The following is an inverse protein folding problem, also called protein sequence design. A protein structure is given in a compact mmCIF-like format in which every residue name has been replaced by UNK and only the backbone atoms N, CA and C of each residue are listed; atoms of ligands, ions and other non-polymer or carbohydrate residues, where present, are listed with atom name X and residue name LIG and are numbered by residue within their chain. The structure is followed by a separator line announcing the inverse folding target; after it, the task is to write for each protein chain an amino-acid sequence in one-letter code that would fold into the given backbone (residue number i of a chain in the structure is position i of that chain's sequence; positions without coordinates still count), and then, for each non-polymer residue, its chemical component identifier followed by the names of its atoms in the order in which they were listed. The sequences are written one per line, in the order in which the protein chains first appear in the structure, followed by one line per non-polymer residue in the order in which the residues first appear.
data_IF_556236350187
#
_entry.id   IF_556236350187
#
_cell.length_a   1.000
_cell.length_b   1.000
_cell.length_c   1.000
_cell.angle_alpha   90.00
_cell.angle_beta   90.00
_cell.angle_gamma   90.00
#
_symmetry.space_group_name_H-M   'P 1'
#
loop_
_entity.id
_entity.type
_entity.pdbx_description
1 polymer ?
#
# COMPACT_ATOMS: atom_id res chain seq x y z
N UNK A 1 -16.41 -13.48 -10.85
CA UNK A 1 -15.25 -12.91 -11.42
C UNK A 1 -14.39 -12.04 -10.22
N UNK A 2 -13.68 -11.94 -9.60
CA UNK A 2 -13.26 -10.88 -8.25
C UNK A 2 -12.86 -10.06 -8.98
N UNK A 3 -13.17 -8.81 -7.93
CA UNK A 3 -12.84 -7.51 -8.66
C UNK A 3 -11.82 -6.91 -7.20
N UNK A 4 -10.32 -6.81 -8.12
CA UNK A 4 -9.81 -5.87 -7.12
C UNK A 4 -9.18 -4.81 -8.06
N UNK A 5 -9.02 -3.76 -6.55
CA UNK A 5 -8.56 -2.47 -6.47
C UNK A 5 -7.79 -1.70 -6.31
N UNK A 6 -6.82 -1.38 -6.88
CA UNK A 6 -5.27 -0.94 -6.90
C UNK A 6 -5.23 0.45 -6.29
N UNK A 7 -4.49 0.86 -5.76
CA UNK A 7 -4.45 2.18 -5.55
C UNK A 7 -3.24 2.86 -6.86
N UNK A 8 -4.32 4.15 -7.10
CA UNK A 8 -3.60 4.94 -8.01
C UNK A 8 -2.31 5.65 -7.51
N UNK A 9 -1.45 4.72 -7.04
CA UNK A 9 -0.01 5.12 -6.77
C UNK A 9 1.58 4.88 -6.97
N UNK A 10 2.29 5.87 -7.24
CA UNK A 10 3.49 5.53 -8.71
C UNK A 10 4.45 4.30 -8.09
N UNK A 11 3.78 3.74 -7.03
CA UNK A 11 4.65 2.69 -6.98
C UNK A 11 4.03 1.29 -7.16
N UNK A 12 2.86 1.15 -7.46
CA UNK A 12 1.91 -0.11 -7.28
C UNK A 12 1.59 -0.02 -9.06
N UNK A 13 1.90 -0.93 -10.11
CA UNK A 13 2.07 -1.25 -10.80
C UNK A 13 0.46 -1.87 -11.76
N UNK A 14 -0.01 -1.96 -12.31
CA UNK A 14 -1.55 -2.53 -12.55
C UNK A 14 -1.14 -3.62 -13.19
N UNK A 15 -0.27 -3.43 -14.54
CA UNK A 15 0.16 -4.35 -15.29
C UNK A 15 0.68 -5.54 -14.83
N UNK A 16 1.66 -5.29 -14.12
CA UNK A 16 2.72 -6.19 -13.07
C UNK A 16 1.07 -7.49 -12.57
N UNK A 17 0.36 -6.20 -11.64
CA UNK A 17 -0.55 -7.12 -10.91
C UNK A 17 -1.62 -7.95 -11.70
N UNK A 18 -1.77 -7.68 -13.36
CA UNK A 18 -2.77 -8.08 -14.35
C UNK A 18 -1.87 -9.14 -14.87
N UNK A 19 -0.86 -9.20 -14.99
CA UNK A 19 -0.07 -10.53 -14.99
C UNK A 19 0.34 -11.33 -14.07
N UNK A 20 0.61 -11.15 -13.00
CA UNK A 20 0.55 -11.73 -11.79
C UNK A 20 -0.97 -12.78 -11.54
N UNK A 21 -1.66 -12.14 -11.44
CA UNK A 21 -2.94 -12.57 -11.05
C UNK A 21 -3.91 -13.52 -12.60
N UNK A 22 -3.51 -13.33 -14.15
CA UNK A 22 -3.83 -14.15 -14.86
C UNK A 22 -3.13 -15.17 -14.72
N UNK A 23 -1.68 -15.34 -14.03
CA UNK A 23 -0.96 -16.52 -14.30
C UNK A 23 -1.08 -17.28 -12.62
N UNK A 24 -1.86 -16.88 -11.82
CA UNK A 24 -1.68 -17.49 -10.59
C UNK A 24 -3.72 -18.13 -10.46
N UNK A 25 -3.91 -17.44 -10.95
CA UNK A 25 -5.64 -18.04 -11.19
C UNK A 25 -6.35 -18.58 -12.53
N UNK A 26 -7.18 -19.89 -12.41
CA UNK A 26 -7.97 -20.21 -13.25
C UNK A 26 -8.79 -19.32 -14.16
N UNK A 27 -9.30 -18.26 -12.82
CA UNK A 27 -10.65 -17.55 -13.94
C UNK A 27 -10.12 -16.07 -13.97
N UNK A 28 -10.39 -15.48 -14.51
CA UNK A 28 -10.30 -13.65 -14.99
C UNK A 28 -10.50 -12.74 -13.82
N UNK A 29 -9.52 -11.88 -13.71
CA UNK A 29 -9.53 -10.92 -12.31
C UNK A 29 -9.75 -9.80 -12.96
N UNK A 30 -10.71 -9.17 -12.52
CA UNK A 30 -10.65 -7.65 -13.02
C UNK A 30 -10.21 -6.74 -11.92
N UNK A 31 -9.66 -6.02 -12.54
CA UNK A 31 -8.76 -5.30 -12.15
C UNK A 31 -8.93 -3.75 -12.47
N UNK A 32 -9.24 -2.84 -11.43
CA UNK A 32 -9.22 -1.17 -11.34
C UNK A 32 -7.93 -0.57 -10.61
N UNK A 33 -8.34 0.50 -11.18
CA UNK A 33 -7.14 1.89 -10.35
C UNK A 33 -7.87 2.74 -9.85
N UNK A 34 -7.78 3.23 -8.72
CA UNK A 34 -8.47 4.06 -8.07
C UNK A 34 -7.97 5.25 -6.94
N UNK A 35 -8.12 6.52 -6.84
CA UNK A 35 -7.39 7.17 -5.92
C UNK A 35 -8.43 6.58 -4.88
N UNK A 36 -7.87 6.31 -3.84
CA UNK A 36 -7.67 5.57 -2.14
C UNK A 36 -7.40 6.54 -1.38
N UNK A 37 -6.69 7.60 -1.00
CA UNK A 37 -6.37 8.61 -0.17
C UNK A 37 -7.19 8.63 0.77
N UNK A 38 -8.37 8.41 0.83
CA UNK A 38 -9.03 8.53 2.26
C UNK A 38 -10.24 7.59 3.22
N UNK A 39 -10.43 7.58 4.08
CA UNK A 39 -11.50 6.53 4.13
C UNK A 39 -12.93 6.68 3.19
N UNK A 40 -13.15 7.85 2.60
CA UNK A 40 -14.72 7.64 1.95
C UNK A 40 -14.24 7.60 0.70
N UNK A 41 -12.86 8.05 -0.21
CA UNK A 41 -12.62 7.20 -1.29
C UNK A 41 -11.80 5.52 -1.53
N UNK A 42 -11.84 5.29 -0.40
CA UNK A 42 -11.23 3.75 -0.26
C UNK A 42 -12.68 3.35 -0.07
N UNK A 43 -13.68 4.15 0.90
CA UNK A 43 -15.44 3.03 0.84
C UNK A 43 -15.85 2.99 -0.94
N UNK A 44 -15.89 4.25 -1.52
CA UNK A 44 -16.39 4.58 -2.42
C UNK A 44 -15.74 3.61 -3.74
N UNK A 45 -14.47 3.64 -3.51
CA UNK A 45 -13.42 2.43 -4.89
C UNK A 45 -14.08 1.34 -4.36
N UNK A 46 -13.82 0.57 -3.36
CA UNK A 46 -14.27 -0.55 -2.93
C UNK A 46 -15.42 -1.09 -2.88
N UNK A 47 -16.38 -0.64 -3.37
CA UNK A 47 -17.94 -0.87 -3.29
C UNK A 47 -18.13 -2.08 -4.32
N UNK A 48 -18.25 -3.03 -3.56
CA UNK A 48 -18.47 -4.32 -4.22
C UNK A 48 -16.94 -4.62 -4.48
N UNK A 49 -15.76 -4.68 -4.52
CA UNK A 49 -14.34 -5.67 -4.48
C UNK A 49 -14.75 -6.12 -3.35
N UNK A 50 -13.86 -7.42 -4.40
CA UNK A 50 -13.05 -8.54 -3.32
C UNK A 50 -12.08 -8.39 -2.13
N UNK A 51 -10.81 -7.89 -2.95
CA UNK A 51 -9.48 -6.93 -2.56
C UNK A 51 -9.42 -5.59 -2.73
N UNK A 52 -8.52 -5.09 -2.20
CA UNK A 52 -7.90 -3.87 -2.20
C UNK A 52 -6.27 -3.94 -2.24
N UNK A 53 -5.63 -3.05 -2.37
CA UNK A 53 -4.27 -3.22 -3.07
C UNK A 53 -3.91 -1.27 -2.38
N UNK A 54 -3.40 -1.32 -0.84
CA UNK A 54 -3.33 0.14 -0.79
C UNK A 54 -2.01 0.33 -0.54
N UNK A 55 -1.41 1.80 -0.99
CA UNK A 55 -0.23 2.66 -0.19
C UNK A 55 -0.25 3.18 0.70
N UNK A 56 0.34 4.00 0.81
CA UNK A 56 0.67 4.22 2.08
C UNK A 56 0.11 5.81 2.66
N UNK A 57 -0.40 6.01 1.78
CA UNK A 57 -1.43 7.32 2.02
C UNK A 57 -2.89 6.81 2.84
N UNK A 58 -3.59 5.67 2.00
CA UNK A 58 -5.10 5.36 2.15
C UNK A 58 -5.21 4.55 3.43
N UNK A 59 -5.93 5.47 4.29
CA UNK A 59 -6.21 4.95 5.82
C UNK A 59 -7.46 3.87 5.85
N UNK A 60 -6.82 2.39 6.14
CA UNK A 60 -7.71 1.34 6.33
C UNK A 60 -8.81 1.36 7.52
N UNK A 61 -9.42 2.29 7.51
CA UNK A 61 -10.20 2.47 9.06
C UNK A 61 -10.84 1.53 9.78
N UNK A 62 -11.43 1.41 11.06
CA UNK A 62 -12.46 0.55 10.75
C UNK A 62 -13.90 0.64 10.22
N UNK A 63 -14.15 2.12 9.99
CA UNK A 63 -15.17 2.52 9.50
C UNK A 63 -15.56 2.41 7.96
N UNK A 64 -14.44 1.95 7.23
CA UNK A 64 -14.04 1.38 5.72
C UNK A 64 -14.15 0.15 5.72
N UNK A 65 -14.04 -0.82 6.69
CA UNK A 65 -13.92 -1.80 6.62
C UNK A 65 -15.15 -2.14 7.36
N UNK A 66 -15.99 -1.52 8.20
CA UNK A 66 -17.55 -1.80 8.42
C UNK A 66 -18.33 -1.41 6.63
N UNK A 67 -17.68 -0.60 5.89
CA UNK A 67 -18.52 -0.28 5.19
C UNK A 67 -18.60 -0.68 3.81
N UNK A 68 -17.36 -1.69 3.67
CA UNK A 68 -17.08 -2.73 2.60
C UNK A 68 -16.73 -4.19 2.80
N UNK A 69 -17.56 -5.11 2.17
CA UNK A 69 -17.65 -6.18 2.38
C UNK A 69 -16.06 -7.31 1.33
N UNK A 70 -15.05 -6.63 1.67
CA UNK A 70 -13.70 -6.37 1.77
C UNK A 70 -13.10 -8.61 2.18
N UNK A 71 -12.26 -9.22 1.33
CA UNK A 71 -11.95 -10.42 1.86
C UNK A 71 -10.58 -10.27 2.24
N UNK A 72 -9.90 -9.17 1.15
CA UNK A 72 -8.68 -9.22 1.32
C UNK A 72 -8.07 -7.77 1.08
N UNK A 73 -7.10 -7.22 1.96
CA UNK A 73 -6.45 -5.45 1.79
C UNK A 73 -4.51 -6.03 2.43
N UNK A 74 -4.43 -6.00 0.52
CA UNK A 74 -3.46 -5.87 0.36
C UNK A 74 -2.47 -4.53 1.03
N UNK A 75 -1.45 -4.58 1.60
CA UNK A 75 -0.51 -3.24 2.09
C UNK A 75 0.72 -3.14 1.23
N UNK A 76 0.58 -2.50 -0.07
CA UNK A 76 1.97 -2.56 -0.68
C UNK A 76 2.84 -1.70 -0.22
N UNK A 77 3.86 -1.85 1.16
CA UNK A 77 4.80 -1.39 1.93
C UNK A 77 4.98 -2.81 3.05
N UNK A 78 6.12 -2.33 3.74
CA UNK A 78 6.25 -2.68 5.25
C UNK A 78 5.55 -2.52 6.37
N UNK A 79 5.32 -1.31 6.89
CA UNK A 79 4.50 -0.62 8.35
C UNK A 79 2.84 -0.98 7.57
N UNK A 80 2.48 -1.51 8.48
CA UNK A 80 0.53 -1.70 9.17
C UNK A 80 -0.44 -0.47 9.82
N UNK A 81 0.33 0.76 10.11
CA UNK A 81 -0.05 1.80 10.86
C UNK A 81 -1.25 2.56 10.48
N UNK A 82 -1.59 2.38 9.07
CA UNK A 82 -2.55 3.21 8.39
C UNK A 82 -4.21 1.95 8.42
N UNK A 83 -3.54 0.51 9.37
CA UNK A 83 -4.78 -0.24 8.41
C UNK A 83 -5.06 -0.81 9.98
N UNK A 84 -6.84 -0.70 10.46
CA UNK A 84 -6.90 -1.20 11.90
C UNK A 84 -6.91 -3.04 11.59
N UNK A 85 -5.91 -3.36 12.05
CA UNK A 85 -5.72 -5.06 11.67
C UNK A 85 -6.71 -5.61 12.56
N UNK A 86 -6.80 -5.18 13.39
CA UNK A 86 -8.07 -5.59 14.36
C UNK A 86 -8.84 -5.62 14.00
N UNK A 87 -9.86 -4.65 13.72
CA UNK A 87 -10.87 -4.40 13.53
C UNK A 87 -11.22 -5.51 11.51
N UNK A 88 -9.95 -5.38 11.38
CA UNK A 88 -10.13 -6.25 10.11
C UNK A 88 -10.07 -7.62 10.48
N UNK A 89 -9.42 -8.00 11.27
CA UNK A 89 -9.40 -9.54 11.67
C UNK A 89 -10.89 -9.94 12.51
N UNK A 90 -11.33 -9.38 13.11
CA UNK A 90 -12.79 -9.75 13.82
C UNK A 90 -13.69 -9.52 12.77
N UNK A 91 -13.94 -8.87 11.72
CA UNK A 91 -14.24 -9.09 10.37
C UNK A 91 -14.25 -9.92 9.47
N UNK A 92 -13.18 -11.07 9.61
CA UNK A 92 -12.75 -12.11 9.16
C UNK A 92 -11.44 -11.34 8.00
N UNK A 93 -11.79 -10.27 7.40
CA UNK A 93 -11.16 -9.31 6.37
C UNK A 93 -9.06 -9.96 6.22
N UNK A 94 -8.69 -10.49 5.78
CA UNK A 94 -7.32 -10.81 5.15
C UNK A 94 -6.36 -9.66 5.51
N UNK A 95 -5.32 -9.36 6.13
CA UNK A 95 -4.42 -8.16 5.81
C UNK A 95 -3.17 -8.37 5.61
N UNK A 96 -2.31 -8.45 4.36
CA UNK A 96 -1.31 -8.87 4.17
C UNK A 96 0.03 -7.46 3.66
N UNK A 97 1.22 -7.86 3.58
CA UNK A 97 2.07 -6.89 3.73
C UNK A 97 2.98 -6.98 2.89
N UNK A 98 4.35 -6.20 2.20
CA UNK A 98 5.42 -6.34 1.88
C UNK A 98 6.63 -6.51 3.28
N UNK A 99 7.04 -7.37 3.33
CA UNK A 99 7.87 -7.31 4.76
C UNK A 99 9.50 -7.25 4.04
N UNK A 100 9.66 -7.33 3.11
CA UNK A 100 11.08 -7.60 2.92
C UNK A 100 11.56 -6.17 1.59
N UNK A 101 10.50 -5.46 1.44
CA UNK A 101 11.03 -4.53 0.41
C UNK A 101 11.37 -3.48 1.32
N UNK A 102 12.36 -3.13 0.52
CA UNK A 102 13.47 -1.54 0.89
C UNK A 102 14.44 -1.77 2.09
N UNK A 103 14.93 -3.02 2.28
CA UNK A 103 15.60 -3.02 3.61
C UNK A 103 16.95 -2.83 2.78
N UNK A 104 17.49 -3.12 2.00
CA UNK A 104 19.08 -2.68 1.95
C UNK A 104 18.77 -1.17 1.78
N UNK A 105 18.08 -0.61 0.88
CA UNK A 105 17.77 0.19 0.19
C UNK A 105 17.15 1.52 1.44
N UNK A 106 16.76 1.35 2.75
CA UNK A 106 16.79 1.99 4.03
C UNK A 106 17.83 2.26 4.87
N UNK A 107 18.16 1.09 4.08
CA UNK A 107 19.84 0.48 5.40
C UNK A 107 20.75 1.65 4.45
N UNK A 108 20.96 1.84 3.30
CA UNK A 108 21.59 2.47 2.67
C UNK A 108 21.39 4.16 2.95
N UNK A 109 20.18 4.10 2.60
CA UNK A 109 19.34 5.65 3.43
C UNK A 109 20.04 6.36 4.83
N UNK A 110 19.43 5.50 5.11
CA UNK A 110 20.03 5.64 6.96
C UNK A 110 21.57 5.71 7.28
N UNK A 111 22.86 5.21 6.59
CA UNK A 111 24.13 4.96 6.98
C UNK A 111 24.23 6.81 5.63
N UNK A 112 23.58 6.72 4.86
CA UNK A 112 23.67 7.64 4.19
C UNK A 112 23.90 9.43 5.03
N UNK A 113 22.57 8.98 5.72
CA UNK A 113 22.18 10.35 6.53
C UNK A 113 22.84 10.41 7.65
N UNK A 114 23.21 9.58 8.29
CA UNK A 114 24.20 9.44 9.57
C UNK A 114 25.68 9.91 8.82
N UNK A 115 26.37 10.06 7.84
CA UNK A 115 27.66 10.11 7.27
C UNK A 115 27.27 11.86 6.90
N UNK A 116 25.80 12.43 6.56
CA UNK A 116 25.66 13.68 5.90
C UNK A 116 26.21 14.64 7.39
N UNK A 117 25.01 13.57 8.14
CA UNK A 117 25.03 15.02 9.99
C UNK A 117 26.50 15.31 10.32
N UNK A 118 27.22 13.75 10.24
CA UNK A 118 28.29 13.36 10.82
C UNK A 118 29.41 14.74 10.30
N UNK A 119 29.58 14.91 8.97
CA UNK A 119 29.87 15.86 7.25
C UNK A 119 29.71 17.47 7.64
N UNK A 120 28.28 17.30 7.99
CA UNK A 120 27.46 18.77 8.14
C UNK A 120 27.48 19.00 6.52
N UNK A 121 27.55 17.75 5.39
CA UNK A 121 27.06 18.46 4.72
C UNK A 121 26.45 19.62 3.97
N UNK A 122 24.50 19.55 4.75
CA UNK A 122 24.14 19.90 4.45
C UNK A 122 24.51 21.54 4.82
N UNK A 123 24.52 21.94 5.78
CA UNK A 123 25.53 23.37 6.03
C UNK A 123 26.77 23.60 4.96
N UNK A 124 27.78 22.55 4.53
CA UNK A 124 28.40 23.54 3.94
C UNK A 124 27.66 23.58 2.31
N UNK A 125 27.11 22.91 2.27
CA UNK A 125 26.49 22.29 0.64
C UNK A 125 25.70 24.13 -0.14
N UNK A 126 24.81 24.18 1.83
CA UNK A 126 23.80 25.95 1.53
C UNK A 126 24.87 26.86 1.45
N UNK A 127 25.74 27.08 2.13
CA UNK A 127 26.95 27.81 2.11
C UNK A 127 27.45 28.71 0.91
N UNK A 128 27.67 27.30 -0.36
CA UNK A 128 28.10 27.41 -1.42
C UNK A 128 27.36 28.00 -2.83
N UNK A 129 26.02 27.47 -2.31
CA UNK A 129 24.76 27.71 -3.33
C UNK A 129 24.59 28.73 -3.60
#
# INVERSE_FOLDING_TARGET
MPRVVLSAFPMIDPETYREVLADAVDEPVEVEVAEMGSTERLIEAAAGADAVVTDINTPVTEAALDATDLDVVVRSAVGVDNIDVVAAAERGVTVTRVPDYCTEEVATHSVSLLLACLRSLKPYDDAVA
#
